data_IF_329989046421
#
_entry.id   IF_329989046421
#
_cell.length_a   1.000
_cell.length_b   1.000
_cell.length_c   1.000
_cell.angle_alpha   90.00
_cell.angle_beta   90.00
_cell.angle_gamma   90.00
#
_symmetry.space_group_name_H-M   'P 1'
#
loop_
_entity.id
_entity.type
_entity.pdbx_description
1 polymer ?
#
# COMPACT_ATOMS: atom_id res chain seq x y z
N UNK A 1 38.23 -10.13 -4.67
CA UNK A 1 38.59 -9.73 -5.99
C UNK A 1 37.55 -8.43 -5.81
N UNK A 2 37.74 -7.15 -6.42
CA UNK A 2 36.83 -6.62 -6.76
C UNK A 2 35.81 -6.81 -7.94
N UNK A 3 34.28 -6.67 -8.39
CA UNK A 3 34.08 -7.01 -9.28
C UNK A 3 33.80 -5.57 -10.31
N UNK A 4 33.92 -3.98 -9.81
CA UNK A 4 34.17 -3.22 -10.45
C UNK A 4 35.70 -3.39 -11.54
N UNK A 5 37.01 -4.29 -11.28
CA UNK A 5 38.33 -4.02 -11.70
C UNK A 5 37.69 -5.55 -12.89
N UNK A 6 36.95 -5.99 -12.81
CA UNK A 6 36.72 -7.29 -14.14
C UNK A 6 35.71 -6.88 -15.10
N UNK A 7 35.02 -5.32 -14.73
CA UNK A 7 34.25 -5.20 -15.82
C UNK A 7 34.85 -3.62 -16.47
N UNK A 8 35.53 -3.09 -15.79
CA UNK A 8 36.27 -1.93 -16.07
C UNK A 8 37.28 -2.25 -17.76
N UNK A 9 38.29 -3.24 -18.38
CA UNK A 9 38.33 -3.48 -19.52
C UNK A 9 37.22 -3.63 -20.28
N UNK A 10 36.10 -4.25 -20.09
CA UNK A 10 35.40 -4.46 -20.92
C UNK A 10 34.20 -3.01 -21.30
N UNK A 11 33.83 -2.19 -20.24
CA UNK A 11 33.17 -1.01 -20.29
C UNK A 11 34.04 -0.13 -20.77
N UNK A 12 35.91 -0.02 -21.03
CA UNK A 12 36.73 0.59 -21.61
C UNK A 12 36.61 0.45 -23.39
N UNK A 13 36.31 -0.75 -23.67
CA UNK A 13 36.49 -0.97 -25.10
C UNK A 13 35.09 -0.61 -25.62
N UNK A 14 33.78 -0.23 -24.85
CA UNK A 14 32.48 -0.18 -25.06
C UNK A 14 31.60 -1.53 -25.33
N UNK A 15 31.88 -2.71 -25.18
CA UNK A 15 31.70 -4.09 -25.19
C UNK A 15 30.17 -4.39 -24.25
N UNK A 16 29.86 -3.03 -23.77
CA UNK A 16 29.06 -3.06 -22.45
C UNK A 16 28.64 -2.10 -22.41
N UNK A 17 27.12 -2.29 -22.53
CA UNK A 17 26.91 -0.99 -21.92
C UNK A 17 25.75 -1.43 -20.15
N UNK A 18 26.04 -0.44 -19.22
CA UNK A 18 25.47 -0.79 -18.45
C UNK A 18 24.53 0.47 -17.54
N UNK A 19 23.58 0.30 -17.11
CA UNK A 19 22.73 1.02 -16.35
C UNK A 19 22.86 0.94 -15.06
N UNK A 20 23.35 2.19 -13.93
CA UNK A 20 23.46 1.43 -12.45
C UNK A 20 22.75 2.55 -11.93
N UNK A 21 22.15 1.81 -10.64
CA UNK A 21 21.74 3.35 -9.59
C UNK A 21 22.58 3.07 -8.20
N UNK A 22 22.45 4.20 -8.22
CA UNK A 22 23.03 4.07 -6.69
C UNK A 22 23.02 5.84 -5.78
N UNK A 23 23.37 6.02 -4.45
CA UNK A 23 22.85 7.17 -3.76
C UNK A 23 24.54 7.80 -4.36
N UNK A 24 23.63 9.03 -4.06
CA UNK A 24 24.83 10.14 -3.93
C UNK A 24 26.51 10.44 -3.15
N UNK A 25 25.89 9.79 -1.73
CA UNK A 25 27.02 9.63 -1.30
C UNK A 25 27.97 8.09 -2.00
N UNK A 26 27.47 7.22 -2.50
CA UNK A 26 28.35 6.01 -2.61
C UNK A 26 28.20 6.70 -3.96
N UNK A 27 28.37 7.17 -5.10
CA UNK A 27 28.94 7.68 -6.64
C UNK A 27 29.51 8.61 -6.03
N UNK A 28 29.83 9.48 -4.89
CA UNK A 28 31.13 10.03 -4.56
C UNK A 28 32.07 9.22 -4.70
N UNK A 29 31.69 8.72 -3.55
CA UNK A 29 32.98 7.53 -2.87
C UNK A 29 33.90 6.53 -3.94
N UNK A 30 33.14 5.94 -4.92
CA UNK A 30 33.09 4.58 -5.36
C UNK A 30 33.35 5.15 -6.81
N UNK A 31 32.70 5.95 -7.65
CA UNK A 31 33.00 5.85 -8.81
C UNK A 31 33.39 7.69 -9.24
N UNK A 32 33.16 8.70 -8.77
CA UNK A 32 33.92 10.09 -9.20
C UNK A 32 35.38 9.94 -8.56
N UNK A 33 35.89 9.42 -7.81
CA UNK A 33 37.09 8.77 -7.21
C UNK A 33 38.01 7.86 -8.37
N UNK A 34 36.99 7.48 -9.26
CA UNK A 34 37.94 6.25 -10.03
C UNK A 34 37.88 6.99 -11.75
N UNK A 35 38.96 7.59 -12.33
CA UNK A 35 39.04 8.38 -13.10
C UNK A 35 38.04 7.79 -14.64
N UNK A 36 38.80 6.42 -14.35
CA UNK A 36 38.22 5.40 -15.18
C UNK A 36 36.67 4.78 -15.54
N UNK A 37 35.80 5.04 -14.77
CA UNK A 37 34.57 5.10 -14.65
C UNK A 37 34.11 6.20 -14.65
N UNK A 38 34.62 7.51 -14.11
CA UNK A 38 34.04 8.56 -14.19
C UNK A 38 33.62 9.14 -15.49
N UNK A 39 34.59 8.96 -16.62
CA UNK A 39 34.70 9.25 -17.79
C UNK A 39 33.97 8.22 -18.71
N UNK A 40 33.21 6.98 -18.09
CA UNK A 40 32.41 6.04 -19.35
C UNK A 40 30.84 6.08 -18.21
N UNK A 41 30.64 6.77 -17.38
CA UNK A 41 28.84 6.70 -16.76
C UNK A 41 28.75 8.61 -17.20
N UNK A 42 27.60 8.59 -17.29
CA UNK A 42 26.98 9.98 -17.50
C UNK A 42 26.25 9.95 -15.93
N UNK A 43 25.82 10.60 -15.36
CA UNK A 43 25.08 10.81 -13.90
C UNK A 43 24.26 11.39 -14.18
N UNK A 44 22.49 10.61 -14.16
CA UNK A 44 21.30 10.89 -14.24
C UNK A 44 21.02 11.28 -13.25
N UNK A 45 20.69 12.45 -12.44
CA UNK A 45 20.40 12.74 -11.25
C UNK A 45 18.58 12.32 -11.28
N UNK A 46 18.56 11.83 -10.38
CA UNK A 46 16.65 11.95 -10.09
C UNK A 46 16.47 12.26 -8.79
N UNK A 47 15.43 13.21 -9.02
CA UNK A 47 15.40 14.19 -7.89
C UNK A 47 14.08 13.59 -7.10
N UNK A 48 13.99 13.99 -6.18
CA UNK A 48 12.62 13.55 -5.40
C UNK A 48 11.25 14.50 -5.75
N UNK A 49 10.19 13.24 -6.28
CA UNK A 49 9.08 13.89 -6.84
C UNK A 49 8.37 14.74 -6.05
N UNK A 50 7.42 15.60 -6.87
CA UNK A 50 6.14 16.27 -6.22
C UNK A 50 5.21 15.50 -5.54
N UNK A 51 4.19 16.04 -4.64
CA UNK A 51 3.26 15.79 -4.30
C UNK A 51 2.28 15.03 -5.04
N UNK A 52 2.13 16.28 -5.99
CA UNK A 52 1.05 15.78 -7.38
C UNK A 52 1.79 14.67 -8.11
N UNK A 53 2.90 14.10 -8.37
CA UNK A 53 3.53 13.31 -8.73
C UNK A 53 3.59 11.90 -7.73
N UNK A 54 3.61 11.88 -6.15
CA UNK A 54 3.39 11.02 -5.71
C UNK A 54 2.09 10.22 -5.66
N UNK A 55 1.04 11.44 -5.88
CA UNK A 55 -0.37 11.11 -6.15
C UNK A 55 -0.78 10.23 -7.20
N UNK A 56 -0.02 10.58 -8.55
CA UNK A 56 -0.15 9.62 -9.77
C UNK A 56 0.74 8.47 -9.76
N UNK A 57 1.53 7.95 -8.73
CA UNK A 57 2.42 7.37 -8.81
C UNK A 57 1.28 5.94 -7.55
N UNK A 58 1.11 6.73 -6.59
CA UNK A 58 -0.02 5.97 -5.48
C UNK A 58 -1.27 5.62 -6.67
N UNK A 59 -1.72 6.25 -7.13
CA UNK A 59 -2.78 6.10 -7.91
C UNK A 59 -2.65 4.62 -8.88
N UNK A 60 -1.38 4.75 -9.37
CA UNK A 60 -0.89 3.54 -10.14
C UNK A 60 -0.90 1.82 -9.65
N UNK A 61 -0.42 2.69 -8.01
CA UNK A 61 -0.27 1.20 -7.32
C UNK A 61 -1.16 0.59 -6.33
N UNK A 62 -2.38 1.89 -6.36
CA UNK A 62 -3.82 1.83 -5.20
C UNK A 62 -4.35 -0.33 -5.74
N UNK A 63 -4.93 -0.70 -6.85
CA UNK A 63 -4.98 -1.86 -6.82
C UNK A 63 -4.64 -2.86 -6.13
N UNK A 64 -2.80 -2.96 -6.51
CA UNK A 64 -2.36 -3.70 -5.55
C UNK A 64 -2.43 -4.26 -4.01
N UNK A 65 -2.73 -2.67 -3.05
CA UNK A 65 -2.99 -2.52 -2.04
C UNK A 65 -4.41 -2.62 -1.57
N UNK A 66 -5.13 -2.32 -2.65
CA UNK A 66 -6.46 -2.62 -2.16
C UNK A 66 -7.25 -4.06 -2.90
N UNK A 67 -6.16 -5.18 -3.01
CA UNK A 67 -6.33 -6.33 -3.73
C UNK A 67 -5.47 -6.88 -2.45
N UNK A 68 -4.30 -6.74 -1.72
CA UNK A 68 -3.74 -7.66 -0.70
C UNK A 68 -4.51 -7.24 0.67
N UNK A 69 -4.58 -6.25 0.74
CA UNK A 69 -5.21 -6.00 2.09
C UNK A 69 -6.51 -6.00 2.35
N UNK A 70 -7.15 -6.08 1.07
CA UNK A 70 -8.92 -5.79 0.75
C UNK A 70 -9.74 -4.90 1.58
N UNK A 71 -9.52 -4.10 1.10
CA UNK A 71 -9.60 -2.72 1.62
C UNK A 71 -9.80 -1.95 0.46
N UNK A 72 -11.30 -0.70 0.31
CA UNK A 72 -11.01 0.06 -0.64
C UNK A 72 -10.54 1.72 -0.44
N UNK A 73 -9.42 2.16 -1.28
CA UNK A 73 -8.65 3.54 -0.73
C UNK A 73 -9.48 4.50 -2.05
N UNK A 74 -9.89 5.72 -1.25
CA UNK A 74 -10.14 7.01 -2.03
C UNK A 74 -8.90 7.78 -2.57
N UNK A 75 -9.63 8.33 -3.65
CA UNK A 75 -8.50 9.10 -4.48
C UNK A 75 -8.19 10.49 -3.48
N UNK A 76 -9.03 10.87 -2.82
CA UNK A 76 -8.84 11.81 -1.82
C UNK A 76 -7.94 11.44 -0.49
N UNK A 77 -8.19 10.17 -0.39
CA UNK A 77 -7.15 9.70 0.52
C UNK A 77 -5.90 9.47 0.29
N UNK A 78 -5.63 8.90 -1.09
CA UNK A 78 -3.70 9.39 -1.22
C UNK A 78 -3.56 10.26 -1.71
N UNK A 79 -4.23 11.21 -1.91
CA UNK A 79 -3.47 13.06 -2.22
C UNK A 79 -3.38 13.07 -0.41
N UNK A 80 -3.94 13.22 0.60
CA UNK A 80 -4.08 13.11 1.88
C UNK A 80 -3.05 12.43 2.70
N UNK A 81 -1.95 11.19 2.15
CA UNK A 81 -1.19 10.53 2.29
C UNK A 81 0.30 11.07 2.03
N UNK A 82 -0.22 11.60 0.77
CA UNK A 82 1.31 12.27 -0.01
C UNK A 82 1.24 13.46 1.01
N UNK A 83 0.44 14.31 0.71
CA UNK A 83 0.43 15.60 1.94
C UNK A 83 1.04 14.95 3.40
N UNK A 84 0.66 14.14 4.02
CA UNK A 84 0.60 13.94 5.49
C UNK A 84 2.31 12.97 5.63
N UNK A 85 2.77 12.92 4.42
CA UNK A 85 3.76 12.14 4.84
C UNK A 85 4.80 12.79 4.29
N UNK A 86 4.64 13.96 3.79
CA UNK A 86 5.63 15.04 2.98
C UNK A 86 5.93 15.93 4.82
N UNK A 87 4.74 16.07 5.34
CA UNK A 87 4.85 17.04 6.73
C UNK A 87 5.31 16.47 7.88
N UNK A 88 4.90 15.33 7.66
CA UNK A 88 4.93 15.08 8.81
C UNK A 88 6.65 13.34 9.34
N UNK A 89 6.95 13.11 8.36
CA UNK A 89 7.77 11.93 7.91
C UNK A 89 9.28 12.79 7.32
N UNK A 90 9.98 12.88 8.17
CA UNK A 90 11.46 13.97 7.55
C UNK A 90 12.64 13.14 7.59
N UNK A 91 12.55 11.54 7.76
CA UNK A 91 13.71 10.49 7.40
C UNK A 91 13.67 9.95 6.37
N UNK A 92 12.63 10.14 5.59
CA UNK A 92 12.58 9.19 4.27
C UNK A 92 11.64 10.03 3.18
N UNK A 93 12.35 9.62 1.99
CA UNK A 93 11.95 10.78 0.19
C UNK A 93 10.59 10.12 -0.05
N UNK A 94 9.98 10.94 -0.82
CA UNK A 94 8.96 10.54 -1.68
C UNK A 94 9.56 9.85 -2.88
N UNK A 95 8.76 9.12 -3.56
CA UNK A 95 7.55 8.16 -3.46
C UNK A 95 7.40 7.32 -1.91
N UNK A 96 8.49 7.08 -1.47
CA UNK A 96 8.41 5.51 -0.71
C UNK A 96 7.76 6.04 0.53
N UNK A 97 8.19 7.27 1.32
CA UNK A 97 7.33 7.04 2.69
C UNK A 97 6.03 7.43 2.74
N UNK A 98 5.07 8.32 1.22
CA UNK A 98 4.15 7.81 0.97
C UNK A 98 3.64 6.34 0.84
N UNK A 99 3.93 5.91 0.38
CA UNK A 99 4.00 4.03 0.28
C UNK A 99 3.68 3.31 1.55
N UNK A 100 4.49 3.48 2.12
CA UNK A 100 4.70 2.89 3.39
C UNK A 100 3.97 3.18 4.36
N UNK A 101 3.23 4.79 4.05
CA UNK A 101 2.64 5.05 5.32
C UNK A 101 0.89 4.71 4.60
N UNK A 102 0.66 4.25 3.28
CA UNK A 102 -0.33 4.04 3.07
C UNK A 102 -0.79 2.34 3.14
N UNK A 103 0.35 1.66 2.83
CA UNK A 103 0.48 0.26 3.39
C UNK A 103 -0.04 -0.05 4.41
N UNK A 104 0.88 0.42 5.55
CA UNK A 104 0.54 0.71 6.85
C UNK A 104 -0.91 0.96 7.34
N UNK A 105 -1.46 1.93 6.87
CA UNK A 105 -2.74 2.52 7.10
C UNK A 105 -3.75 0.95 6.42
N UNK A 106 -3.81 0.90 5.17
CA UNK A 106 -4.23 -0.41 4.69
C UNK A 106 -4.31 -1.68 5.67
N UNK A 107 -3.05 -1.83 5.98
CA UNK A 107 -2.86 -3.20 7.39
C UNK A 107 -3.74 -3.01 8.31
N UNK A 108 -3.21 -1.44 8.62
CA UNK A 108 -4.41 -1.50 9.85
C UNK A 108 -5.46 -1.42 9.82
N UNK A 109 -6.34 -1.04 9.15
CA UNK A 109 -7.76 -1.28 8.57
C UNK A 109 -7.86 -2.88 8.35
N UNK A 110 -7.29 -3.09 7.91
CA UNK A 110 -7.99 -4.67 7.79
C UNK A 110 -7.32 -5.39 9.08
N UNK A 111 -6.53 -5.63 9.94
CA UNK A 111 -6.51 -5.91 11.10
C UNK A 111 -8.26 -5.80 11.82
N UNK A 112 -8.27 -4.75 12.06
CA UNK A 112 -9.05 -4.12 13.05
C UNK A 112 -10.36 -4.06 12.77
N UNK A 113 -11.04 -4.55 10.94
CA UNK A 113 -11.95 -5.16 10.62
C UNK A 113 -12.39 -6.57 10.99
N UNK A 114 -13.29 -6.38 11.97
CA UNK A 114 -14.19 -7.18 12.53
C UNK A 114 -14.86 -8.16 11.56
N UNK A 115 -14.99 -7.89 10.20
CA UNK A 115 -15.56 -8.29 9.25
C UNK A 115 -14.89 -9.41 8.55
N UNK A 116 -13.10 -9.32 8.24
CA UNK A 116 -12.43 -9.69 7.64
C UNK A 116 -11.82 -11.23 8.48
N UNK A 117 -12.02 -10.69 10.40
CA UNK A 117 -11.78 -11.43 10.91
C UNK A 117 -12.64 -12.51 10.95
N UNK A 118 -13.73 -12.27 10.94
CA UNK A 118 -15.06 -13.58 11.05
C UNK A 118 -15.07 -14.52 9.73
N UNK A 119 -14.78 -13.30 8.73
CA UNK A 119 -14.55 -14.57 7.02
C UNK A 119 -13.54 -15.33 7.45
N UNK A 120 -12.42 -14.68 8.09
CA UNK A 120 -11.11 -16.02 7.91
C UNK A 120 -11.61 -17.39 9.15
N UNK A 121 -12.45 -17.13 9.94
CA UNK A 121 -13.15 -17.83 10.83
C UNK A 121 -13.81 -18.85 9.77
N UNK A 122 -15.16 -17.83 9.10
CA UNK A 122 -15.81 -19.06 8.57
C UNK A 122 -15.29 -19.97 7.77
N UNK A 123 -13.94 -19.54 6.37
CA UNK A 123 -13.66 -19.75 5.84
C UNK A 123 -12.94 -21.59 6.61
N UNK A 124 -12.52 -21.24 7.68
CA UNK A 124 -11.78 -22.14 8.24
C UNK A 124 -12.79 -23.61 8.38
N UNK A 125 -13.82 -22.90 9.21
CA UNK A 125 -15.18 -23.75 9.67
C UNK A 125 -15.76 -24.36 8.34
N UNK A 126 -15.99 -23.86 7.17
CA UNK A 126 -16.29 -24.25 5.44
C UNK A 126 -15.20 -25.40 5.29
N UNK A 127 -14.02 -24.96 5.46
CA UNK A 127 -12.78 -26.17 4.90
C UNK A 127 -13.09 -27.66 5.77
N UNK A 128 -13.13 -27.19 6.71
CA UNK A 128 -13.11 -28.20 8.13
C UNK A 128 -14.43 -29.02 7.49
N UNK A 129 -15.72 -28.44 7.96
CA UNK A 129 -16.96 -29.37 6.83
C UNK A 129 -16.84 -29.73 5.78
N UNK A 130 -16.06 -29.26 4.91
CA UNK A 130 -15.44 -30.13 3.55
C UNK A 130 -14.73 -31.33 3.70
N UNK A 131 -13.84 -31.50 4.73
CA UNK A 131 -13.26 -32.36 5.33
C UNK A 131 -14.27 -33.69 5.87
N UNK A 132 -14.68 -32.84 6.61
CA UNK A 132 -15.63 -33.87 7.60
C UNK A 132 -16.19 -34.95 6.81
N UNK A 133 -17.52 -33.98 5.80
CA UNK A 133 -18.00 -34.16 4.89
C UNK A 133 -17.59 -35.47 4.10
N UNK A 134 -16.31 -34.91 3.18
CA UNK A 134 -15.56 -36.01 2.28
C UNK A 134 -14.88 -37.21 3.02
N UNK A 135 -14.91 -36.99 4.74
CA UNK A 135 -14.60 -38.36 5.13
C UNK A 135 -15.93 -39.40 5.27
N UNK A 136 -16.80 -39.10 5.64
CA UNK A 136 -17.75 -39.42 5.66
C UNK A 136 -18.67 -39.98 4.13
N UNK A 137 -18.59 -39.76 2.80
CA UNK A 137 -18.87 -39.71 2.19
C UNK A 137 -17.67 -41.24 0.98
N UNK A 138 -16.32 -40.98 1.64
CA UNK A 138 -15.44 -42.13 1.62
C UNK A 138 -15.43 -43.38 2.30
N UNK A 139 -16.11 -43.32 3.87
CA UNK A 139 -16.74 -44.21 4.30
C UNK A 139 -17.24 -45.69 3.84
N UNK A 140 -16.66 -46.72 4.62
CA UNK A 140 -17.16 -47.94 4.00
C UNK A 140 -19.15 -48.04 4.47
N UNK A 141 -19.39 -47.41 5.17
CA UNK A 141 -21.09 -47.60 5.34
C UNK A 141 -21.14 -46.02 5.92
N UNK A 142 -21.66 -45.41 4.78
CA UNK A 142 -22.10 -43.97 4.82
C UNK A 142 -23.38 -43.62 5.70
N UNK A 143 -23.17 -42.67 6.63
CA UNK A 143 -24.61 -41.97 6.84
C UNK A 143 -25.43 -40.89 6.47
N UNK A 144 -26.02 -41.54 5.54
CA UNK A 144 -26.62 -40.61 5.01
C UNK A 144 -27.90 -39.22 5.54
N UNK A 145 -27.78 -39.71 7.27
CA UNK A 145 -28.74 -38.63 7.80
C UNK A 145 -27.68 -37.40 8.35
N UNK A 146 -26.64 -38.01 9.20
CA UNK A 146 -25.28 -37.44 9.39
C UNK A 146 -24.49 -36.45 8.15
N UNK A 147 -24.62 -37.17 6.68
CA UNK A 147 -24.23 -36.30 5.15
C UNK A 147 -25.30 -35.30 5.25
N UNK A 148 -26.50 -35.83 5.23
CA UNK A 148 -27.44 -34.19 5.32
C UNK A 148 -27.35 -33.36 5.78
N UNK A 149 -27.17 -33.91 7.29
CA UNK A 149 -27.15 -32.54 8.12
C UNK A 149 -26.19 -31.29 8.04
N UNK A 150 -24.53 -32.45 7.72
CA UNK A 150 -23.20 -31.36 7.37
C UNK A 150 -23.21 -30.60 6.24
N UNK A 151 -24.35 -31.68 5.07
CA UNK A 151 -24.20 -30.15 3.99
C UNK A 151 -25.12 -29.07 3.78
N UNK A 152 -26.36 -29.83 4.43
CA UNK A 152 -27.13 -28.84 5.24
C UNK A 152 -26.61 -27.24 5.67
N UNK A 153 -26.07 -27.49 6.48
CA UNK A 153 -24.68 -26.81 7.02
C UNK A 153 -23.58 -26.19 6.42
N UNK A 154 -23.07 -26.83 5.59
CA UNK A 154 -22.08 -26.09 4.58
C UNK A 154 -22.81 -25.02 3.60
N UNK A 155 -24.33 -25.08 3.55
CA UNK A 155 -25.05 -24.45 2.67
C UNK A 155 -25.32 -23.39 3.11
N UNK A 156 -25.56 -23.20 4.49
CA UNK A 156 -25.48 -21.87 5.02
C UNK A 156 -24.50 -21.09 5.49
N UNK A 157 -23.45 -22.14 6.03
CA UNK A 157 -22.06 -21.42 6.21
C UNK A 157 -21.10 -20.89 4.65
N UNK A 158 -21.78 -21.16 4.17
CA UNK A 158 -21.57 -20.76 2.37
C UNK A 158 -22.40 -19.10 2.26
N UNK A 159 -23.37 -19.65 2.57
CA UNK A 159 -24.83 -18.41 2.13
C UNK A 159 -24.38 -17.38 3.05
N UNK A 160 -24.04 -17.35 4.83
CA UNK A 160 -23.23 -16.62 5.21
C UNK A 160 -21.49 -16.00 4.78
N UNK A 161 -20.96 -16.40 4.54
CA UNK A 161 -19.48 -16.10 4.35
C UNK A 161 -20.19 -15.36 2.89
N UNK A 162 -20.83 -15.59 1.37
CA UNK A 162 -21.34 -14.76 0.55
C UNK A 162 -21.59 -13.47 1.09
N UNK A 163 -22.45 -13.20 1.96
CA UNK A 163 -23.31 -12.12 2.75
C UNK A 163 -22.09 -11.15 3.49
N UNK A 164 -21.04 -11.61 3.80
CA UNK A 164 -20.02 -11.14 4.61
C UNK A 164 -18.66 -10.77 3.51
N UNK A 165 -18.65 -10.99 2.42
CA UNK A 165 -17.79 -11.21 1.46
C UNK A 165 -18.26 -9.37 0.68
N UNK A 166 -19.55 -9.26 0.68
CA UNK A 166 -20.45 -8.30 -0.05
C UNK A 166 -19.85 -7.25 0.97
N UNK A 167 -19.99 -7.29 2.65
CA UNK A 167 -19.62 -6.53 3.26
C UNK A 167 -18.59 -6.08 3.27
N UNK A 168 -17.35 -6.77 3.50
CA UNK A 168 -15.62 -6.65 2.90
C UNK A 168 -15.54 -5.63 1.98
N UNK A 169 -16.49 -5.90 1.02
CA UNK A 169 -16.10 -5.01 -0.36
C UNK A 169 -15.80 -3.67 -0.22
N UNK A 170 -16.83 -3.22 0.61
CA UNK A 170 -17.58 -1.70 1.24
C UNK A 170 -16.10 -1.54 2.37
N UNK A 171 -15.57 -2.09 3.09
CA UNK A 171 -14.28 -1.82 3.77
C UNK A 171 -13.33 -0.62 3.45
N UNK A 172 -14.07 0.73 3.72
CA UNK A 172 -12.92 1.90 3.06
C UNK A 172 -11.80 2.06 4.32
N UNK A 173 -10.66 2.65 3.91
CA UNK A 173 -9.63 3.60 4.78
C UNK A 173 -9.77 4.97 5.12
N UNK A 174 -9.87 5.18 6.29
CA UNK A 174 -10.36 6.62 6.71
C UNK A 174 -8.98 7.49 7.02
N UNK A 175 -9.05 8.94 6.80
CA UNK A 175 -8.27 9.32 7.36
C UNK A 175 -7.36 9.90 8.77
N UNK A 176 -8.31 9.08 9.48
CA UNK A 176 -8.20 8.28 11.09
C UNK A 176 -7.11 7.32 10.88
N UNK A 177 -7.25 6.45 9.70
CA UNK A 177 -6.04 5.75 10.08
C UNK A 177 -4.97 6.02 9.41
N UNK A 178 -4.55 6.83 8.93
CA UNK A 178 -3.34 7.52 8.11
C UNK A 178 -2.84 8.34 9.21
N UNK A 179 -3.76 8.98 10.45
CA UNK A 179 -3.55 10.04 11.63
C UNK A 179 -2.80 8.88 12.20
N UNK A 180 -3.47 7.67 12.40
CA UNK A 180 -3.18 6.93 13.53
C UNK A 180 -1.43 6.16 13.20
N UNK A 181 -1.26 5.98 12.22
CA UNK A 181 -0.05 5.09 11.75
C UNK A 181 1.29 6.58 11.96
N UNK A 182 0.58 7.88 11.69
CA UNK A 182 1.64 8.89 12.22
C UNK A 182 1.97 8.91 13.65
N UNK A 183 0.86 9.11 14.24
CA UNK A 183 0.99 9.08 15.80
C UNK A 183 2.39 7.84 15.91
N UNK A 184 2.18 6.44 15.45
CA UNK A 184 2.73 5.30 16.04
C UNK A 184 4.02 5.60 15.51
N UNK A 185 4.79 6.23 14.44
CA UNK A 185 6.03 6.66 14.11
C UNK A 185 6.51 7.92 14.52
N UNK A 186 5.70 8.94 14.52
CA UNK A 186 6.25 10.15 15.39
C UNK A 186 6.14 10.98 16.09
N UNK A 187 5.16 9.90 17.15
CA UNK A 187 4.23 10.54 18.72
C UNK A 187 3.70 11.59 18.81
N UNK A 188 3.24 12.01 17.33
CA UNK A 188 2.02 13.63 17.39
C UNK A 188 0.92 13.02 17.32
N UNK A 189 0.05 13.26 18.60
CA UNK A 189 -1.57 12.50 18.72
C UNK A 189 -2.31 12.83 17.44
N UNK A 190 -3.07 11.85 16.71
CA UNK A 190 -3.83 12.18 15.81
C UNK A 190 -4.45 13.09 15.68
N UNK A 191 -5.72 13.51 16.92
CA UNK A 191 -6.60 14.29 17.10
C UNK A 191 -5.83 15.60 16.86
N UNK A 192 -4.70 15.92 16.67
CA UNK A 192 -3.55 17.16 16.72
C UNK A 192 -3.53 17.22 14.81
N UNK A 193 -3.55 16.16 14.41
CA UNK A 193 -3.16 16.01 12.83
C UNK A 193 -4.60 16.21 12.25
N UNK A 194 -5.76 15.58 12.80
CA UNK A 194 -7.17 15.37 12.03
C UNK A 194 -7.72 17.10 11.90
N UNK A 195 -7.76 17.97 13.17
CA UNK A 195 -8.01 19.39 13.23
C UNK A 195 -7.09 20.16 12.59
N UNK A 196 -5.42 19.90 12.32
CA UNK A 196 -5.27 20.47 11.81
C UNK A 196 -4.99 20.87 9.86
N UNK A 197 -5.53 19.44 9.57
CA UNK A 197 -5.68 19.60 8.12
C UNK A 197 -6.97 19.69 7.60
N UNK A 198 -8.08 19.27 8.30
CA UNK A 198 -9.51 19.60 8.02
C UNK A 198 -9.66 21.17 8.03
N UNK A 199 -9.01 22.16 8.90
CA UNK A 199 -9.22 23.27 8.80
C UNK A 199 -8.31 24.01 8.04
N UNK A 200 -7.15 23.19 7.17
CA UNK A 200 -6.79 23.70 5.94
C UNK A 200 -7.50 22.89 4.65
N UNK A 201 -8.03 22.17 4.29
CA UNK A 201 -8.38 21.53 3.25
C UNK A 201 -9.95 22.91 3.01
N UNK A 202 -10.54 22.93 4.21
CA UNK A 202 -11.75 23.80 4.48
C UNK A 202 -10.99 25.34 3.76
N UNK A 203 -9.99 25.52 4.53
CA UNK A 203 -9.84 27.29 3.98
C UNK A 203 -9.14 27.03 2.52
N UNK A 204 -8.25 25.82 1.54
CA UNK A 204 -8.91 26.00 0.57
C UNK A 204 -9.35 25.59 -0.23
N UNK A 205 -10.54 25.10 -0.04
CA UNK A 205 -11.79 25.04 -0.61
C UNK A 205 -12.36 26.41 -1.00
N UNK A 206 -12.52 27.01 0.00
CA UNK A 206 -12.93 28.05 0.25
C UNK A 206 -12.22 29.69 -0.62
N UNK A 207 -11.07 29.19 -0.65
CA UNK A 207 -9.98 30.27 -0.98
C UNK A 207 -10.17 29.79 -3.21
N UNK A 208 -10.32 28.64 -3.40
CA UNK A 208 -10.61 28.12 -4.79
C UNK A 208 -12.22 29.04 -5.62
N UNK A 209 -13.27 28.82 -4.77
CA UNK A 209 -14.63 29.71 -5.08
C UNK A 209 -14.35 31.10 -5.02
N UNK A 210 -13.71 31.84 -4.49
CA UNK A 210 -13.35 33.34 -4.42
C UNK A 210 -12.86 33.47 -5.41
N UNK A 211 -11.57 32.48 -5.92
CA UNK A 211 -10.82 32.96 -7.37
C UNK A 211 -11.94 32.91 -8.89
N UNK A 212 -13.11 31.72 -8.71
CA UNK A 212 -13.60 31.56 -9.96
C UNK A 212 -14.87 32.55 -9.71
N UNK A 213 -14.92 33.80 -8.76
CA UNK A 213 -15.87 34.78 -9.55
C UNK A 213 -15.30 35.09 -10.41
N UNK A 214 -16.02 35.97 -11.12
CA UNK A 214 -15.34 36.43 -12.95
C UNK A 214 -16.20 37.92 -12.32
N UNK A 215 -15.06 39.20 -11.68
CA UNK A 215 -15.51 40.20 -11.57
C UNK A 215 -16.29 40.90 -12.42
N UNK A 216 -17.45 40.95 -12.90
CA UNK A 216 -18.51 42.25 -13.37
C UNK A 216 -18.21 43.00 -13.10
N UNK A 217 -17.52 43.95 -14.05
CA UNK A 217 -17.48 45.12 -14.54
C UNK A 217 -18.32 45.57 -15.38
#
# INVERSE_FOLDING_TARGET
>A
MNTANILKPALSRGELQVIGATTFKEYRKYIEKDSALERRFQPVTVNEPTIEDTVEVLKGIKGYYEEHHRVKISDELLRMCAVLSERYINDRYLPDKAIDLLDEACANRSIRSIELSNEHDMKKKVSDLEKEIKTIEDGDEPDFEALAEKKSLLIREKNELDDLDKKIENINVEDSDLAKVIELWTGIPANKIEETEFKKLAALNLSLIHISEPTRH
#
